data_IF_922582533813
#
_entry.id   IF_922582533813
#
_cell.length_a   1.000
_cell.length_b   1.000
_cell.length_c   1.000
_cell.angle_alpha   90.00
_cell.angle_beta   90.00
_cell.angle_gamma   90.00
#
_symmetry.space_group_name_H-M   'P 1'
#
loop_
_entity.id
_entity.type
_entity.pdbx_description
1 polymer ?
#
# COMPACT_ATOMS: atom_id res chain seq x y z
N UNK A 1 -3.54 -34.12 43.27
CA UNK A 1 -4.10 -33.53 43.55
C UNK A 1 -4.04 -32.38 41.80
N UNK A 2 -5.26 -31.87 41.29
CA UNK A 2 -5.33 -31.67 39.72
C UNK A 2 -4.94 -30.00 39.98
N UNK A 3 -4.34 -29.81 39.08
CA UNK A 3 -5.19 -28.42 38.02
C UNK A 3 -4.65 -28.41 36.84
N UNK A 4 -5.07 -28.72 36.09
CA UNK A 4 -6.11 -28.10 35.05
C UNK A 4 -5.65 -26.26 35.20
N UNK A 5 -5.01 -25.80 33.72
CA UNK A 5 -5.66 -26.22 32.13
C UNK A 5 -4.70 -25.47 31.67
N UNK A 6 -4.32 -25.73 30.36
CA UNK A 6 -5.12 -25.41 29.02
C UNK A 6 -4.42 -24.15 28.70
N UNK A 7 -3.90 -24.00 27.25
CA UNK A 7 -3.97 -23.29 25.91
C UNK A 7 -3.95 -21.79 26.14
N UNK A 8 -2.73 -21.73 26.31
CA UNK A 8 -2.55 -20.48 24.39
C UNK A 8 -2.32 -21.45 23.73
N UNK A 9 -3.10 -21.94 23.05
CA UNK A 9 -2.97 -22.64 21.91
C UNK A 9 -3.63 -20.87 20.95
N UNK A 10 -2.25 -20.35 21.05
CA UNK A 10 -2.16 -18.82 19.87
C UNK A 10 -3.00 -19.61 18.88
N UNK A 11 -4.21 -18.67 19.13
CA UNK A 11 -5.24 -19.43 18.13
C UNK A 11 -5.20 -18.10 16.86
N UNK A 12 -4.39 -18.79 16.22
CA UNK A 12 -4.30 -17.67 14.99
C UNK A 12 -5.06 -17.86 13.91
N UNK A 13 -5.87 -17.13 13.01
CA UNK A 13 -7.08 -17.66 12.37
C UNK A 13 -6.49 -16.68 11.15
N UNK A 14 -6.62 -17.71 9.71
CA UNK A 14 -6.41 -16.65 8.55
C UNK A 14 -7.97 -16.37 8.19
N UNK A 15 -7.93 -15.06 7.95
CA UNK A 15 -9.02 -14.60 6.93
C UNK A 15 -8.80 -14.29 5.68
N UNK A 16 -9.95 -14.34 4.66
CA UNK A 16 -9.57 -13.60 3.18
C UNK A 16 -10.74 -12.32 3.10
N UNK A 17 -9.78 -11.26 2.89
CA UNK A 17 -10.37 -10.29 2.97
C UNK A 17 -10.37 -9.19 1.95
N UNK A 18 -11.77 -8.76 1.25
CA UNK A 18 -11.66 -8.21 -0.03
C UNK A 18 -11.46 -6.63 0.08
N UNK A 19 -10.22 -6.30 0.01
CA UNK A 19 -10.35 -4.82 0.41
C UNK A 19 -9.72 -4.20 -0.97
N UNK A 20 -9.54 -2.80 -1.15
CA UNK A 20 -8.82 -1.90 -2.59
C UNK A 20 -9.27 -2.89 -4.13
N UNK A 21 -10.13 -3.56 -4.04
CA UNK A 21 -10.42 -4.40 -5.17
C UNK A 21 -9.49 -5.49 -5.73
N UNK A 22 -8.87 -6.08 -4.11
CA UNK A 22 -7.79 -7.12 -4.11
C UNK A 22 -8.12 -8.35 -3.17
N UNK A 23 -8.60 -9.51 -3.19
CA UNK A 23 -7.93 -10.13 -2.09
C UNK A 23 -6.85 -10.57 -1.22
N UNK A 24 -6.75 -10.15 -0.20
CA UNK A 24 -5.78 -10.10 0.95
C UNK A 24 -5.86 -11.43 1.83
N UNK A 25 -5.04 -12.23 1.85
CA UNK A 25 -5.36 -13.03 3.17
C UNK A 25 -4.35 -12.52 4.48
N UNK A 26 -4.83 -12.38 5.69
CA UNK A 26 -4.17 -11.41 6.24
C UNK A 26 -4.46 -13.05 7.59
N UNK A 27 -3.17 -13.34 9.09
CA UNK A 27 -3.59 -14.19 9.98
C UNK A 27 -3.87 -13.07 10.92
N UNK A 28 -4.70 -13.72 11.90
CA UNK A 28 -5.56 -13.02 13.15
C UNK A 28 -5.02 -13.67 14.41
N UNK A 29 -4.43 -12.76 15.37
CA UNK A 29 -3.93 -13.28 16.62
C UNK A 29 -4.14 -13.34 17.87
N UNK A 30 -5.23 -13.65 18.80
CA UNK A 30 -5.08 -12.71 19.85
C UNK A 30 -4.12 -13.06 20.82
N UNK A 31 -3.26 -12.31 21.05
CA UNK A 31 -1.52 -12.15 22.25
C UNK A 31 -2.05 -10.99 23.37
N UNK A 32 -2.39 -11.36 24.82
CA UNK A 32 -2.39 -10.97 25.57
C UNK A 32 -3.51 -9.56 25.58
N UNK A 33 -4.64 -10.16 25.19
CA UNK A 33 -6.39 -9.07 24.88
C UNK A 33 -5.84 -8.05 23.74
N UNK A 34 -4.26 -8.36 23.16
CA UNK A 34 -4.53 -7.46 21.84
C UNK A 34 -4.88 -8.12 20.35
N UNK A 35 -5.69 -7.67 19.85
CA UNK A 35 -5.58 -8.38 18.45
C UNK A 35 -4.60 -7.74 17.57
N UNK A 36 -3.42 -8.90 17.06
CA UNK A 36 -2.81 -8.71 16.35
C UNK A 36 -3.24 -9.50 14.97
N UNK A 37 -2.44 -8.38 14.17
CA UNK A 37 -3.16 -8.54 12.29
C UNK A 37 -1.99 -8.46 11.43
N UNK A 38 -1.39 -9.91 11.00
CA UNK A 38 -0.71 -9.79 9.87
C UNK A 38 -1.16 -10.47 8.68
N UNK A 39 -0.84 -9.41 7.65
CA UNK A 39 -1.26 -9.41 6.21
C UNK A 39 0.20 -9.65 5.34
N UNK A 40 -0.22 -9.82 3.99
CA UNK A 40 0.73 -10.27 3.21
C UNK A 40 0.09 -9.76 1.69
N UNK A 41 0.73 -8.52 1.44
CA UNK A 41 0.12 -7.70 -0.28
C UNK A 41 1.11 -8.23 -1.18
N UNK A 42 2.15 -9.37 -1.13
CA UNK A 42 2.02 -10.16 -2.67
C UNK A 42 2.36 -11.54 -2.36
N UNK A 43 2.28 -12.39 -3.97
CA UNK A 43 1.59 -13.80 -3.50
C UNK A 43 2.64 -14.32 -2.78
N UNK A 44 3.80 -13.90 -2.81
CA UNK A 44 5.20 -14.56 -1.99
C UNK A 44 5.26 -14.55 -0.79
N UNK A 45 5.00 -13.47 -0.09
CA UNK A 45 4.79 -12.88 1.52
C UNK A 45 3.26 -13.80 1.64
N UNK A 46 2.32 -13.86 0.55
CA UNK A 46 0.71 -14.75 1.01
C UNK A 46 1.43 -16.17 1.41
N UNK A 47 2.37 -16.57 0.58
CA UNK A 47 2.86 -18.45 0.63
C UNK A 47 3.22 -18.27 2.05
N UNK A 48 4.45 -17.49 1.84
CA UNK A 48 4.99 -17.64 3.14
C UNK A 48 4.25 -17.39 4.73
N UNK A 49 3.36 -16.57 4.63
CA UNK A 49 2.26 -16.45 5.78
C UNK A 49 1.05 -18.08 5.84
N UNK A 50 0.94 -18.38 4.88
CA UNK A 50 -0.15 -19.66 4.90
C UNK A 50 1.55 -20.77 5.29
N UNK A 51 2.78 -21.09 5.01
CA UNK A 51 3.76 -22.30 5.16
C UNK A 51 3.69 -21.90 6.84
N UNK A 52 4.11 -20.59 7.46
CA UNK A 52 4.40 -20.65 9.29
C UNK A 52 3.24 -20.91 9.66
N UNK A 53 2.29 -20.89 9.22
CA UNK A 53 1.01 -21.70 10.40
C UNK A 53 1.20 -22.79 10.31
N UNK A 54 1.53 -23.63 9.29
CA UNK A 54 1.69 -25.14 8.94
C UNK A 54 2.65 -25.45 9.69
N UNK A 55 3.93 -25.07 9.72
CA UNK A 55 5.18 -25.84 10.35
C UNK A 55 5.36 -25.81 11.89
N UNK A 56 4.61 -25.21 12.67
CA UNK A 56 4.94 -24.56 13.84
C UNK A 56 4.24 -26.04 14.45
N UNK A 57 4.72 -27.26 13.94
CA UNK A 57 4.31 -28.72 14.63
C UNK A 57 5.57 -29.47 15.09
N UNK A 58 6.78 -29.17 14.86
CA UNK A 58 8.35 -29.41 14.75
C UNK A 58 9.54 -28.94 14.33
N UNK A 59 9.98 -28.63 15.53
CA UNK A 59 11.54 -28.96 15.60
C UNK A 59 11.89 -27.83 16.28
N UNK A 60 12.67 -27.85 17.70
CA UNK A 60 13.32 -27.09 18.45
C UNK A 60 14.73 -26.96 17.45
N UNK A 61 15.30 -25.48 17.49
CA UNK A 61 16.23 -25.28 16.62
C UNK A 61 17.14 -24.18 17.74
N UNK A 62 17.76 -23.87 18.77
CA UNK A 62 17.87 -22.85 19.58
C UNK A 62 19.32 -22.70 19.42
N UNK A 63 19.63 -21.83 18.00
CA UNK A 63 20.99 -21.04 17.56
C UNK A 63 20.60 -20.24 15.85
N UNK A 64 20.30 -19.13 16.70
CA UNK A 64 20.72 -18.33 15.89
C UNK A 64 21.12 -17.05 16.75
N UNK A 65 22.27 -16.77 17.49
CA UNK A 65 22.54 -15.84 18.06
C UNK A 65 22.61 -14.54 17.32
N UNK A 66 21.80 -13.29 17.86
CA UNK A 66 22.50 -11.57 17.77
C UNK A 66 23.67 -11.81 17.01
N UNK A 67 23.78 -10.88 16.23
CA UNK A 67 24.02 -9.22 16.01
C UNK A 67 23.46 -9.18 14.52
N UNK A 68 22.41 -8.38 14.01
CA UNK A 68 23.12 -6.90 13.31
C UNK A 68 21.74 -6.04 13.76
N UNK A 69 21.97 -5.33 14.47
CA UNK A 69 21.57 -4.06 14.56
C UNK A 69 22.01 -3.30 13.33
N UNK A 70 21.47 -3.80 11.98
CA UNK A 70 20.68 -2.67 10.76
C UNK A 70 19.08 -2.37 11.28
N UNK A 71 19.22 -0.90 11.25
CA UNK A 71 17.88 -0.58 10.89
C UNK A 71 17.50 -0.66 9.76
N UNK A 72 16.74 -1.79 9.55
CA UNK A 72 15.91 -2.44 8.92
C UNK A 72 14.46 -1.28 9.32
N UNK A 73 14.84 -0.21 8.80
CA UNK A 73 13.57 1.08 8.01
C UNK A 73 13.02 0.52 7.05
N UNK A 74 11.48 -0.39 7.27
CA UNK A 74 10.99 -0.51 6.16
C UNK A 74 10.50 0.61 5.65
N UNK A 75 11.28 0.51 4.13
CA UNK A 75 11.63 1.72 3.04
C UNK A 75 9.54 1.99 2.77
N UNK A 76 8.30 1.07 3.75
CA UNK A 76 7.00 1.33 3.43
C UNK A 76 6.52 2.60 4.54
N UNK A 77 6.89 2.29 5.96
CA UNK A 77 6.68 2.88 7.14
C UNK A 77 6.47 4.44 7.17
N UNK A 78 7.55 4.62 6.16
CA UNK A 78 7.86 6.47 6.11
C UNK A 78 7.32 7.34 4.84
N UNK A 79 6.39 6.87 4.11
CA UNK A 79 6.04 7.28 2.72
C UNK A 79 4.30 7.97 2.55
N UNK A 80 4.05 8.06 4.02
CA UNK A 80 2.68 8.43 4.11
C UNK A 80 3.01 10.00 4.69
N UNK A 81 2.82 11.07 3.45
CA UNK A 81 3.44 12.38 3.82
C UNK A 81 5.19 12.61 2.93
N UNK A 82 5.37 12.12 2.36
CA UNK A 82 6.58 12.03 1.84
C UNK A 82 6.32 12.67 0.10
N UNK A 83 6.44 14.03 -0.27
CA UNK A 83 6.43 14.47 -1.28
C UNK A 83 7.35 13.88 -2.16
N UNK A 84 7.46 13.60 -3.37
CA UNK A 84 7.99 12.41 -4.41
C UNK A 84 7.27 13.08 -5.79
N UNK A 85 8.57 13.17 -6.60
CA UNK A 85 8.14 14.13 -7.99
C UNK A 85 8.69 11.94 -8.46
N UNK A 86 7.61 11.71 -9.08
CA UNK A 86 7.18 10.69 -9.93
C UNK A 86 6.98 11.19 -11.77
N UNK A 87 7.72 10.68 -12.74
CA UNK A 87 8.48 10.71 -13.97
C UNK A 87 7.32 9.71 -14.68
N UNK A 88 6.32 9.88 -15.73
CA UNK A 88 5.82 9.19 -16.14
C UNK A 88 5.46 9.69 -17.78
N UNK A 89 5.92 8.85 -19.02
CA UNK A 89 6.01 9.01 -20.31
C UNK A 89 4.72 8.06 -20.57
N UNK A 90 3.70 8.97 -21.01
CA UNK A 90 2.08 8.20 -21.74
C UNK A 90 2.51 7.79 -23.08
N UNK A 91 1.71 7.05 -23.62
CA UNK A 91 1.63 6.22 -25.06
C UNK A 91 1.13 7.85 -26.05
N UNK A 92 1.07 8.27 -27.13
CA UNK A 92 0.15 9.03 -28.01
C UNK A 92 -1.12 7.97 -27.64
N UNK A 93 -2.27 9.28 -27.33
CA UNK A 93 -4.08 8.74 -27.64
C UNK A 93 -4.29 8.29 -26.41
N UNK A 94 -3.07 7.55 -24.95
CA UNK A 94 -3.41 6.88 -24.06
C UNK A 94 -3.14 8.15 -22.84
N UNK A 95 -4.64 8.50 -21.69
CA UNK A 95 -4.11 9.11 -20.71
C UNK A 95 -3.83 8.54 -19.84
N UNK A 96 -3.16 9.29 -18.31
CA UNK A 96 -2.27 8.68 -17.88
C UNK A 96 -2.96 7.61 -16.54
N UNK A 97 -4.40 7.57 -16.95
CA UNK A 97 -4.73 5.93 -16.41
C UNK A 97 -5.09 6.18 -15.11
N UNK A 98 -5.28 7.31 -14.54
CA UNK A 98 -5.84 7.64 -13.15
C UNK A 98 -7.11 8.12 -13.44
N UNK A 99 -8.44 8.31 -12.25
CA UNK A 99 -8.76 9.18 -11.81
C UNK A 99 -8.89 9.91 -10.41
N UNK A 100 -9.08 11.33 -10.47
CA UNK A 100 -9.02 12.01 -9.24
C UNK A 100 -10.22 12.41 -8.80
N UNK A 101 -9.99 13.12 -7.35
CA UNK A 101 -10.92 13.56 -6.86
C UNK A 101 -10.85 14.84 -5.72
N UNK A 102 -11.75 15.26 -5.63
CA UNK A 102 -11.28 16.61 -4.89
C UNK A 102 -11.26 17.96 -5.76
N UNK A 103 -10.33 19.13 -5.10
CA UNK A 103 -10.88 20.39 -5.62
C UNK A 103 -10.87 21.21 -4.69
N UNK A 104 -10.55 22.40 -4.72
CA UNK A 104 -11.04 23.86 -4.30
C UNK A 104 -12.45 23.93 -3.34
N UNK A 105 -12.79 23.82 -4.37
CA UNK A 105 -14.63 23.77 -4.46
C UNK A 105 -15.01 22.66 -2.66
N UNK A 106 -14.34 22.03 -3.00
CA UNK A 106 -14.48 20.64 -2.08
C UNK A 106 -13.68 20.26 -0.82
N UNK A 107 -12.81 22.27 -0.38
CA UNK A 107 -11.79 21.97 0.43
C UNK A 107 -10.92 20.76 0.40
N UNK A 108 -10.74 19.85 -0.36
CA UNK A 108 -10.05 18.75 -0.39
C UNK A 108 -8.76 19.00 -1.38
N UNK A 109 -7.51 18.63 -1.41
CA UNK A 109 -6.36 18.59 -2.08
C UNK A 109 -7.10 17.64 -3.82
N UNK A 110 -5.95 17.53 -4.80
CA UNK A 110 -6.88 16.77 -6.21
C UNK A 110 -5.63 15.50 -5.26
N UNK A 111 -6.70 14.62 -5.11
CA UNK A 111 -6.25 13.27 -5.06
C UNK A 111 -6.49 11.98 -5.77
N UNK A 112 -5.77 11.21 -5.95
CA UNK A 112 -6.06 9.77 -7.33
C UNK A 112 -7.00 8.92 -6.30
N UNK A 113 -8.25 8.99 -6.78
CA UNK A 113 -9.24 7.43 -6.47
C UNK A 113 -9.11 6.53 -7.03
N UNK A 114 -8.68 6.34 -8.34
CA UNK A 114 -8.78 4.84 -8.69
C UNK A 114 -6.97 5.03 -10.03
N UNK A 115 -6.56 3.72 -9.72
CA UNK A 115 -5.65 3.94 -10.78
C UNK A 115 -6.11 2.19 -11.48
N UNK A 116 -5.69 2.68 -12.79
CA UNK A 116 -6.19 1.57 -14.03
C UNK A 116 -5.40 0.32 -14.66
N UNK A 117 -5.71 -0.59 -14.70
CA UNK A 117 -4.51 -1.25 -14.48
C UNK A 117 -4.10 -1.93 -16.04
N UNK A 118 -2.40 -1.72 -15.99
CA UNK A 118 -2.22 -1.67 -17.55
C UNK A 118 -1.61 -0.52 -18.20
N UNK A 119 -2.09 0.53 -17.04
CA UNK A 119 -1.89 2.11 -17.94
C UNK A 119 -0.72 2.84 -17.36
N UNK A 120 -0.44 3.90 -18.34
CA UNK A 120 0.86 4.46 -17.80
C UNK A 120 1.52 4.71 -16.42
N UNK A 121 0.53 5.02 -15.44
CA UNK A 121 0.59 5.57 -13.73
C UNK A 121 0.43 3.82 -13.09
N UNK A 122 -0.50 2.61 -13.48
CA UNK A 122 0.24 1.66 -13.24
C UNK A 122 1.33 0.80 -13.27
N UNK A 123 1.87 1.22 -14.39
CA UNK A 123 2.95 0.43 -14.93
C UNK A 123 4.24 1.30 -14.56
N UNK A 124 3.78 2.40 -13.98
CA UNK A 124 4.81 3.23 -13.09
C UNK A 124 5.30 2.62 -11.93
N UNK A 125 4.36 1.89 -11.28
CA UNK A 125 4.30 1.08 -9.57
C UNK A 125 4.86 2.33 -9.09
N UNK A 126 4.38 3.48 -9.11
CA UNK A 126 5.40 5.01 -7.95
C UNK A 126 3.95 5.44 -7.30
N UNK A 127 2.87 5.71 -8.11
CA UNK A 127 1.54 6.12 -7.65
C UNK A 127 0.90 5.02 -6.78
N UNK A 128 -0.04 5.72 -6.11
CA UNK A 128 -1.13 4.83 -5.52
C UNK A 128 -3.03 5.88 -5.18
N UNK A 129 -3.12 5.32 -4.91
CA UNK A 129 -4.83 5.54 -4.27
C UNK A 129 -4.51 6.15 -3.46
N UNK A 130 -5.10 7.42 -3.17
CA UNK A 130 -4.71 8.13 -2.40
C UNK A 130 -3.80 9.35 -2.45
N UNK A 131 -2.57 9.13 -2.62
CA UNK A 131 -1.50 9.92 -3.09
C UNK A 131 -2.64 11.60 -3.54
N UNK A 132 -1.86 12.81 -3.19
CA UNK A 132 -1.80 13.87 -3.43
C UNK A 132 -1.64 14.83 -4.35
N UNK A 133 -2.12 14.35 -5.74
CA UNK A 133 -1.04 15.97 -6.69
C UNK A 133 -1.16 17.11 -6.89
N UNK A 134 0.03 17.63 -6.23
CA UNK A 134 0.59 19.01 -5.89
C UNK A 134 0.73 19.44 -6.78
N UNK A 135 1.72 18.93 -7.66
CA UNK A 135 1.72 19.78 -9.00
C UNK A 135 2.10 18.85 -9.80
N UNK A 136 1.91 19.59 -11.83
CA UNK A 136 1.70 18.80 -12.63
C UNK A 136 3.03 19.18 -14.00
N UNK A 137 4.12 19.18 -14.44
CA UNK A 137 5.06 19.85 -14.93
C UNK A 137 4.93 20.56 -14.30
N UNK A 138 5.78 21.36 -13.22
CA UNK A 138 5.77 22.35 -12.12
C UNK A 138 4.52 23.23 -11.95
N UNK A 139 3.22 22.93 -12.71
CA UNK A 139 2.39 23.78 -12.39
C UNK A 139 1.49 23.51 -11.10
N UNK A 140 1.20 24.34 -10.15
CA UNK A 140 0.58 23.58 -8.95
C UNK A 140 -0.72 23.47 -8.92
N UNK A 141 -1.50 22.61 -8.31
CA UNK A 141 -2.10 22.06 -7.99
C UNK A 141 -3.63 22.17 -6.75
N UNK A 142 -2.52 22.78 -5.47
CA UNK A 142 -2.95 22.72 -4.25
C UNK A 142 -4.30 23.72 -4.27
N UNK A 143 -4.55 24.51 -5.11
CA UNK A 143 -5.62 25.46 -4.86
C UNK A 143 -6.62 25.79 -6.21
N UNK A 144 -6.38 24.83 -6.99
CA UNK A 144 -7.34 24.70 -8.28
C UNK A 144 -8.64 24.02 -8.20
N UNK A 145 -9.37 24.55 -8.92
CA UNK A 145 -10.85 23.50 -9.07
C UNK A 145 -10.80 22.36 -9.44
N UNK A 146 -11.52 21.14 -9.42
CA UNK A 146 -11.80 20.03 -9.84
C UNK A 146 -10.76 20.17 -11.52
N UNK A 147 -12.33 21.03 -12.02
CA UNK A 147 -12.19 21.04 -13.51
C UNK A 147 -10.75 21.40 -14.09
N UNK A 148 -10.43 22.42 -13.52
CA UNK A 148 -9.25 23.17 -14.05
C UNK A 148 -7.85 22.00 -13.58
N UNK A 149 -7.79 21.18 -12.30
CA UNK A 149 -6.84 20.30 -12.23
C UNK A 149 -7.08 18.77 -13.17
N UNK A 150 -8.16 18.65 -14.00
CA UNK A 150 -8.81 17.97 -15.16
C UNK A 150 -7.77 18.49 -16.57
N UNK A 151 -8.09 19.64 -16.75
CA UNK A 151 -7.71 20.16 -17.78
C UNK A 151 -6.20 19.94 -17.99
N UNK A 152 -5.36 20.61 -16.89
CA UNK A 152 -4.04 21.14 -16.29
C UNK A 152 -3.45 19.19 -16.97
N UNK A 153 -3.67 18.10 -16.12
CA UNK A 153 -3.46 17.03 -16.01
C UNK A 153 -3.72 16.29 -18.08
N UNK A 154 -4.61 16.84 -18.33
CA UNK A 154 -5.14 16.37 -19.90
C UNK A 154 -3.72 17.00 -20.57
N UNK A 155 -3.53 18.36 -20.85
CA UNK A 155 -2.64 19.08 -21.46
C UNK A 155 -1.54 19.18 -21.08
N UNK A 156 -0.74 18.04 -20.18
CA UNK A 156 0.41 17.73 -19.57
C UNK A 156 1.50 17.17 -20.54
N UNK A 157 0.80 17.03 -21.63
CA UNK A 157 1.64 16.92 -23.02
C UNK A 157 2.33 14.99 -23.14
N UNK A 158 3.29 14.29 -23.57
CA UNK A 158 3.75 12.65 -23.11
C UNK A 158 4.28 12.79 -22.07
N UNK A 159 5.22 13.97 -21.86
CA UNK A 159 6.09 13.82 -20.21
C UNK A 159 5.60 14.42 -19.60
N UNK A 160 5.25 13.62 -18.39
CA UNK A 160 4.49 13.87 -17.09
C UNK A 160 5.34 14.03 -16.07
N UNK A 161 5.47 14.89 -15.41
CA UNK A 161 5.94 15.00 -14.15
C UNK A 161 4.90 15.43 -12.47
N UNK A 162 4.46 14.80 -11.73
CA UNK A 162 4.21 14.70 -10.89
C UNK A 162 4.85 15.03 -9.56
N UNK A 163 4.17 15.59 -8.47
CA UNK A 163 4.90 15.94 -7.51
C UNK A 163 3.54 16.08 -6.11
#
# INVERSE_FOLDING_TARGET
>A
MTVESSLAEQQRAIVELYLHSKWIKASLALEDENLVIEYATNKRDQQILIEELHNHTNASNPNLTSNSRSNIHDPSDTITNQKRIVKIVKPDNIGLGISIKGGRENRMPILISKIFPNLPADQSGQLHVGDAILSVNGKDLQHVSHEEAVQILKTAGKEVELE
#
